data_IF_892442757095
#
_entry.id   IF_892442757095
#
_cell.length_a   1.000
_cell.length_b   1.000
_cell.length_c   1.000
_cell.angle_alpha   90.00
_cell.angle_beta   90.00
_cell.angle_gamma   90.00
#
_symmetry.space_group_name_H-M   'P 1'
#
loop_
_entity.id
_entity.type
_entity.pdbx_description
1 polymer ?
#
# COMPACT_ATOMS: atom_id res chain seq x y z
N UNK A 1 -17.99 -26.55 52.08
CA UNK A 1 -18.84 -25.49 51.53
C UNK A 1 -17.56 -24.31 51.76
N UNK A 2 -16.99 -23.96 52.28
CA UNK A 2 -15.66 -23.40 52.69
C UNK A 2 -14.67 -23.28 51.87
N UNK A 3 -14.45 -24.76 51.32
CA UNK A 3 -13.17 -24.95 50.14
C UNK A 3 -13.83 -24.37 49.34
N UNK A 4 -14.83 -24.96 48.78
CA UNK A 4 -15.24 -24.13 47.33
C UNK A 4 -15.28 -23.08 47.00
N UNK A 5 -16.05 -22.28 47.94
CA UNK A 5 -15.90 -20.40 47.95
C UNK A 5 -14.49 -20.47 47.83
N UNK A 6 -13.43 -20.99 48.59
CA UNK A 6 -11.73 -20.30 48.45
C UNK A 6 -11.20 -20.38 46.96
N UNK A 7 -11.54 -21.67 46.24
CA UNK A 7 -10.99 -21.89 44.98
C UNK A 7 -12.10 -21.36 44.09
N UNK A 8 -13.27 -21.28 44.36
CA UNK A 8 -14.16 -19.92 43.47
C UNK A 8 -13.37 -18.47 43.32
N UNK A 9 -13.00 -18.03 45.17
CA UNK A 9 -12.74 -16.76 45.39
C UNK A 9 -10.62 -16.25 44.26
N UNK A 10 -10.09 -17.53 44.64
CA UNK A 10 -9.06 -17.75 43.79
C UNK A 10 -9.01 -17.63 42.45
N UNK A 11 -10.02 -18.30 41.74
CA UNK A 11 -9.92 -18.36 40.37
C UNK A 11 -10.52 -16.89 39.62
N UNK A 12 -11.53 -16.18 40.60
CA UNK A 12 -11.92 -15.10 40.66
C UNK A 12 -10.88 -13.63 40.42
N UNK A 13 -9.69 -14.26 41.39
CA UNK A 13 -8.47 -13.01 41.56
C UNK A 13 -7.77 -13.61 40.53
N UNK A 14 -7.71 -14.86 39.39
CA UNK A 14 -6.95 -15.41 38.51
C UNK A 14 -7.30 -14.52 37.24
N UNK A 15 -8.89 -14.00 37.35
CA UNK A 15 -9.70 -13.75 36.09
C UNK A 15 -9.75 -12.05 35.87
N UNK A 16 -8.53 -11.26 36.82
CA UNK A 16 -8.64 -9.96 36.69
C UNK A 16 -8.36 -9.84 35.19
N UNK A 17 -9.33 -9.56 34.72
CA UNK A 17 -9.65 -9.10 32.70
C UNK A 17 -8.26 -8.19 32.82
N UNK A 18 -7.14 -8.16 32.07
CA UNK A 18 -5.58 -7.45 32.27
C UNK A 18 -6.61 -6.55 31.41
N UNK A 19 -6.60 -5.33 31.56
CA UNK A 19 -7.37 -4.56 30.97
C UNK A 19 -6.26 -3.95 29.96
N UNK A 20 -6.18 -4.38 28.60
CA UNK A 20 -5.87 -4.21 27.40
C UNK A 20 -6.00 -3.21 26.90
N UNK A 21 -4.86 -1.71 27.44
CA UNK A 21 -4.78 -0.54 26.64
C UNK A 21 -4.62 -0.56 24.94
N UNK A 22 -5.89 -0.07 24.41
CA UNK A 22 -5.59 -0.28 22.46
C UNK A 22 -5.55 0.99 21.88
N UNK A 23 -4.22 1.33 21.76
CA UNK A 23 -3.78 2.22 20.19
C UNK A 23 -4.47 2.02 19.27
N UNK A 24 -5.50 2.69 18.33
CA UNK A 24 -6.18 2.37 17.17
C UNK A 24 -5.84 3.84 16.23
N UNK A 25 -4.96 3.24 15.04
CA UNK A 25 -4.22 4.16 13.91
C UNK A 25 -5.01 3.96 12.65
N UNK A 26 -5.72 4.52 12.05
CA UNK A 26 -6.42 4.32 10.97
C UNK A 26 -5.56 4.89 9.73
N UNK A 27 -5.06 4.77 8.81
CA UNK A 27 -4.23 5.79 7.37
C UNK A 27 -4.73 4.78 6.18
N UNK A 28 -4.32 5.54 5.05
CA UNK A 28 -4.48 5.13 3.64
C UNK A 28 -4.02 6.31 2.64
N UNK A 29 -3.99 5.53 1.43
CA UNK A 29 -3.53 7.31 0.38
C UNK A 29 -4.55 7.05 -0.76
N UNK A 30 -3.71 7.14 -1.71
CA UNK A 30 -4.97 7.33 -2.77
C UNK A 30 -6.00 7.82 -2.36
N UNK A 31 -6.56 9.03 -2.03
CA UNK A 31 -7.87 9.94 -2.04
C UNK A 31 -8.29 11.28 -2.81
N UNK A 32 -9.11 10.44 -4.26
CA UNK A 32 -9.50 11.16 -4.57
C UNK A 32 -10.72 11.44 -5.01
N UNK A 33 -10.97 13.17 -4.62
CA UNK A 33 -12.47 13.77 -4.55
C UNK A 33 -13.33 13.34 -5.95
N UNK A 34 -14.29 13.46 -5.67
CA UNK A 34 -15.12 13.66 -6.97
C UNK A 34 -16.26 14.51 -6.60
N UNK A 35 -16.42 15.40 -7.82
CA UNK A 35 -17.92 16.31 -7.66
C UNK A 35 -19.14 15.66 -7.73
N UNK A 36 -18.80 14.34 -8.23
CA UNK A 36 -20.30 14.02 -8.64
C UNK A 36 -20.25 13.17 -7.50
N UNK A 37 -19.79 13.01 -6.42
CA UNK A 37 -20.46 12.10 -5.40
C UNK A 37 -19.09 12.08 -3.96
N UNK A 38 -20.61 12.34 -3.15
CA UNK A 38 -19.01 12.58 -1.62
C UNK A 38 -18.77 10.87 -1.84
N UNK A 39 -17.58 11.13 -0.96
CA UNK A 39 -17.22 9.92 -0.33
C UNK A 39 -17.00 9.79 1.00
N UNK A 40 -17.81 8.46 1.71
CA UNK A 40 -18.00 8.26 3.17
C UNK A 40 -17.14 7.90 3.92
N UNK A 41 -16.15 7.54 2.84
CA UNK A 41 -14.84 6.57 3.30
C UNK A 41 -14.28 7.40 5.14
N UNK A 42 -14.51 8.61 5.17
CA UNK A 42 -14.11 8.86 6.84
C UNK A 42 -15.09 8.91 7.54
N UNK A 43 -15.86 8.90 6.92
CA UNK A 43 -17.76 8.40 7.77
C UNK A 43 -17.57 7.20 8.42
N UNK A 44 -17.00 5.87 7.63
CA UNK A 44 -16.59 5.12 8.20
C UNK A 44 -15.28 4.68 8.95
N UNK A 45 -14.20 5.22 8.48
CA UNK A 45 -12.89 5.06 9.46
C UNK A 45 -13.46 5.95 10.95
N UNK A 46 -14.06 6.89 11.02
CA UNK A 46 -14.72 7.71 12.33
C UNK A 46 -15.06 6.35 13.05
N UNK A 47 -15.72 5.22 12.68
CA UNK A 47 -16.76 4.37 13.22
C UNK A 47 -15.16 3.62 14.45
N UNK A 48 -13.96 3.44 14.21
CA UNK A 48 -12.98 2.82 14.42
C UNK A 48 -12.44 3.76 15.66
N UNK A 49 -12.86 5.30 16.28
CA UNK A 49 -12.86 6.11 17.18
C UNK A 49 -10.93 6.15 16.70
N UNK A 50 -10.35 6.31 16.25
CA UNK A 50 -8.77 6.04 15.68
C UNK A 50 -8.20 7.21 16.98
N UNK A 51 -6.98 7.52 17.59
CA UNK A 51 -6.32 8.44 18.06
C UNK A 51 -5.60 8.75 16.64
N UNK A 52 -5.00 8.22 15.95
CA UNK A 52 -4.33 8.81 14.77
C UNK A 52 -4.94 8.40 13.28
N UNK A 53 -5.20 9.60 12.80
CA UNK A 53 -5.14 9.30 11.12
C UNK A 53 -3.74 9.45 10.27
N UNK A 54 -3.06 8.69 9.90
CA UNK A 54 -1.91 9.12 8.87
C UNK A 54 -2.07 9.13 7.64
N UNK A 55 -1.84 9.96 6.66
CA UNK A 55 -2.06 10.23 5.41
C UNK A 55 -0.65 9.49 4.86
N UNK A 56 -0.94 8.52 3.92
CA UNK A 56 0.57 7.85 3.21
C UNK A 56 0.61 8.09 1.64
N UNK A 57 0.24 9.60 1.80
CA UNK A 57 0.41 10.06 0.38
C UNK A 57 -0.92 10.62 -0.59
N UNK A 58 -1.38 11.10 -2.02
CA UNK A 58 -1.72 11.31 -2.98
C UNK A 58 -3.34 11.63 -1.68
N UNK A 59 -3.00 12.42 -1.12
CA UNK A 59 -4.58 13.04 -0.28
C UNK A 59 -5.03 14.36 -1.35
N UNK A 60 -4.92 14.85 -2.51
CA UNK A 60 -5.42 15.71 -3.52
C UNK A 60 -5.09 15.82 -4.54
N UNK A 61 -4.14 14.74 -5.19
CA UNK A 61 -3.67 14.62 -6.49
C UNK A 61 -3.99 15.94 -7.31
N UNK A 62 -2.88 16.43 -7.01
CA UNK A 62 -2.37 18.02 -7.25
C UNK A 62 -2.29 18.02 -8.82
N UNK A 63 -1.71 17.27 -9.06
CA UNK A 63 -0.61 16.62 -10.32
C UNK A 63 -1.70 17.78 -11.89
N UNK A 64 -0.81 18.51 -13.04
CA UNK A 64 -0.88 19.30 -14.14
C UNK A 64 -1.78 20.14 -13.76
N UNK A 65 -1.89 20.72 -12.45
CA UNK A 65 -2.52 21.87 -12.41
C UNK A 65 -1.02 23.73 -11.66
N UNK A 66 -1.43 24.16 -12.75
CA UNK A 66 -0.15 25.22 -12.36
C UNK A 66 -0.73 26.01 -11.48
N UNK A 67 -2.17 26.15 -11.57
CA UNK A 67 -2.84 27.47 -11.20
C UNK A 67 -4.01 27.46 -9.95
N UNK A 68 -4.14 26.28 -9.59
CA UNK A 68 -5.29 25.92 -8.91
C UNK A 68 -4.79 24.97 -7.87
N UNK A 69 -3.46 24.69 -7.36
CA UNK A 69 -2.95 23.72 -6.44
C UNK A 69 -3.56 23.51 -5.29
N UNK A 70 -3.79 24.80 -4.32
CA UNK A 70 -4.33 24.69 -3.47
C UNK A 70 -5.56 24.68 -2.78
N UNK A 71 -6.33 24.44 -4.28
CA UNK A 71 -8.32 24.64 -4.46
C UNK A 71 -8.53 22.83 -4.40
N UNK A 72 -7.61 22.24 -4.76
CA UNK A 72 -7.61 20.22 -4.69
C UNK A 72 -7.01 20.23 -3.45
N UNK A 73 -6.33 20.59 -2.46
CA UNK A 73 -6.23 20.16 -0.95
C UNK A 73 -7.21 21.07 -0.07
N UNK A 74 -7.79 22.04 -0.69
CA UNK A 74 -9.30 22.43 -0.07
C UNK A 74 -10.54 22.18 -0.53
N UNK A 75 -10.26 21.15 -1.73
CA UNK A 75 -11.81 20.37 -1.88
C UNK A 75 -11.34 18.88 -0.62
N UNK A 76 -10.31 18.46 -0.61
CA UNK A 76 -10.40 17.51 0.41
C UNK A 76 -10.87 17.92 1.97
N UNK A 77 -10.21 19.17 2.11
CA UNK A 77 -10.42 19.74 3.59
C UNK A 77 -11.85 20.17 3.96
N UNK A 78 -12.46 20.38 2.84
CA UNK A 78 -14.10 20.90 2.70
C UNK A 78 -14.73 19.65 2.29
N UNK A 79 -14.64 18.39 2.16
CA UNK A 79 -15.64 17.49 2.42
C UNK A 79 -15.99 17.42 3.49
N UNK A 80 -17.13 17.44 4.08
CA UNK A 80 -18.14 17.46 4.79
C UNK A 80 -17.55 16.44 6.20
N UNK A 81 -17.56 15.19 5.60
CA UNK A 81 -17.08 13.92 6.52
C UNK A 81 -15.73 14.26 6.82
N UNK A 82 -14.51 14.36 5.97
CA UNK A 82 -13.13 14.67 6.44
C UNK A 82 -13.38 15.77 7.44
N UNK A 83 -14.10 17.27 7.04
CA UNK A 83 -13.66 18.20 7.94
C UNK A 83 -14.26 18.04 9.28
N UNK A 84 -15.44 16.84 9.15
CA UNK A 84 -15.77 16.51 10.74
C UNK A 84 -14.82 15.56 11.47
N UNK A 85 -14.12 14.80 10.62
CA UNK A 85 -13.32 13.70 10.91
C UNK A 85 -11.99 14.17 11.79
N UNK A 86 -11.40 15.18 11.09
CA UNK A 86 -10.71 16.10 11.66
C UNK A 86 -10.53 16.77 13.45
N UNK A 87 -11.77 16.92 13.57
CA UNK A 87 -12.29 17.36 15.32
C UNK A 87 -12.30 15.91 16.12
N UNK A 88 -11.40 14.91 15.83
CA UNK A 88 -11.87 14.11 16.85
C UNK A 88 -10.77 13.13 16.96
N UNK A 89 -9.63 13.06 15.45
CA UNK A 89 -8.67 12.75 15.04
C UNK A 89 -7.66 13.08 15.40
N UNK A 90 -6.03 12.90 15.56
CA UNK A 90 -4.63 13.79 15.14
C UNK A 90 -4.74 13.20 13.81
N UNK A 91 -4.47 14.16 12.59
CA UNK A 91 -3.70 13.91 11.47
C UNK A 91 -2.66 14.04 11.74
N UNK A 92 -1.64 13.28 10.75
CA UNK A 92 -0.35 13.22 10.82
C UNK A 92 -0.15 12.91 9.00
N UNK A 93 0.85 12.88 7.93
CA UNK A 93 0.88 12.98 7.02
C UNK A 93 2.36 12.82 5.98
N UNK A 94 2.28 12.63 5.34
CA UNK A 94 3.73 12.66 4.36
C UNK A 94 2.96 12.45 3.05
N UNK A 95 3.27 13.06 1.94
CA UNK A 95 2.49 13.34 0.59
C UNK A 95 3.61 12.34 -0.27
N UNK A 96 2.62 11.80 -1.17
CA UNK A 96 3.62 11.40 -2.62
C UNK A 96 3.67 12.70 -3.74
N UNK A 97 3.47 11.28 -4.51
CA UNK A 97 3.88 12.11 -6.16
C UNK A 97 2.85 13.17 -6.46
N UNK A 98 1.54 12.55 -6.81
CA UNK A 98 0.55 13.33 -6.76
C UNK A 98 0.36 14.56 -5.92
N UNK A 99 1.13 14.64 -4.89
CA UNK A 99 0.38 15.48 -3.31
C UNK A 99 2.02 16.31 -4.17
N UNK A 100 3.15 16.12 -4.42
CA UNK A 100 4.02 16.94 -5.23
C UNK A 100 3.77 17.62 -6.39
N UNK A 101 2.81 17.59 -7.08
CA UNK A 101 2.61 18.03 -8.50
C UNK A 101 3.45 17.58 -9.59
N UNK A 102 3.91 16.97 -9.58
CA UNK A 102 4.55 15.71 -10.26
C UNK A 102 4.49 14.52 -10.21
N UNK A 103 4.05 13.95 -11.00
CA UNK A 103 4.01 12.26 -10.98
C UNK A 103 5.40 11.54 -11.40
N UNK A 104 5.75 10.26 -10.37
CA UNK A 104 6.58 9.79 -9.71
C UNK A 104 7.93 10.97 -9.60
N UNK A 105 7.87 12.23 -9.31
CA UNK A 105 8.44 13.35 -8.90
C UNK A 105 9.80 13.23 -8.09
N UNK A 106 10.84 13.99 -7.83
CA UNK A 106 11.85 13.41 -7.74
C UNK A 106 12.86 14.93 -7.43
N UNK A 107 13.93 15.01 -6.39
CA UNK A 107 14.50 16.27 -5.87
C UNK A 107 14.57 17.31 -7.00
N UNK A 108 14.69 17.33 -8.35
CA UNK A 108 14.68 18.13 -9.10
C UNK A 108 13.29 18.35 -9.52
N UNK A 109 12.02 18.17 -9.00
CA UNK A 109 10.71 18.53 -9.43
C UNK A 109 10.86 20.27 -8.85
N UNK A 110 11.00 21.31 -9.82
CA UNK A 110 10.95 22.52 -9.65
C UNK A 110 9.73 23.08 -8.54
N UNK A 111 8.48 22.43 -8.35
CA UNK A 111 7.34 22.87 -7.45
C UNK A 111 8.10 22.19 -6.09
N UNK A 112 8.95 21.72 -6.00
CA UNK A 112 8.37 20.64 -4.43
C UNK A 112 8.95 21.74 -3.40
N UNK A 113 9.04 22.85 -2.84
CA UNK A 113 9.01 24.05 -2.07
C UNK A 113 7.78 24.20 -1.37
N UNK A 114 6.79 24.76 -2.92
CA UNK A 114 5.45 24.97 -2.78
C UNK A 114 4.47 23.98 -2.19
N UNK A 115 4.37 22.80 -2.90
CA UNK A 115 3.68 21.63 -2.58
C UNK A 115 4.10 21.17 -1.35
N UNK A 116 5.23 21.00 -0.84
CA UNK A 116 5.56 20.76 0.60
C UNK A 116 4.55 22.25 1.69
N UNK A 117 4.89 23.56 1.08
CA UNK A 117 4.16 24.56 1.91
C UNK A 117 2.73 23.70 1.82
N UNK A 118 1.91 23.42 0.81
CA UNK A 118 0.54 23.72 0.80
C UNK A 118 -0.05 21.62 1.30
N UNK A 119 0.94 20.83 1.30
CA UNK A 119 0.59 19.82 1.79
C UNK A 119 0.63 20.09 3.19
N UNK A 120 1.79 20.64 3.77
CA UNK A 120 1.73 20.79 5.62
C UNK A 120 0.53 21.89 5.74
N UNK A 121 -0.20 23.12 4.98
CA UNK A 121 -1.06 23.55 5.17
C UNK A 121 -2.09 22.59 5.38
N UNK A 122 -2.03 21.58 4.68
CA UNK A 122 -3.26 20.64 4.35
C UNK A 122 -3.87 19.93 5.41
N UNK A 123 -2.43 19.62 6.06
CA UNK A 123 -2.66 18.66 7.60
C UNK A 123 -2.73 19.68 8.60
N UNK A 124 -2.70 20.82 8.57
CA UNK A 124 -2.81 21.24 9.68
C UNK A 124 -1.56 22.09 10.59
N UNK A 125 -0.41 21.91 9.89
CA UNK A 125 1.09 22.23 10.31
C UNK A 125 0.67 23.78 11.25
N UNK A 126 1.36 24.06 12.32
CA UNK A 126 1.48 24.79 12.63
C UNK A 126 2.81 25.89 11.52
N UNK A 127 3.04 27.38 11.35
CA UNK A 127 3.20 27.81 10.61
C UNK A 127 4.76 28.38 11.09
N UNK A 128 4.78 28.35 12.48
CA UNK A 128 6.19 27.85 13.10
C UNK A 128 7.13 26.75 13.26
N UNK A 129 6.26 25.86 12.92
CA UNK A 129 6.68 24.49 13.13
C UNK A 129 8.11 24.13 12.49
N UNK A 130 9.15 23.27 13.34
CA UNK A 130 10.36 23.21 12.53
C UNK A 130 10.24 22.08 11.44
N UNK A 131 9.24 21.66 10.81
CA UNK A 131 8.71 20.59 9.78
C UNK A 131 9.04 21.67 8.72
N UNK A 132 8.45 23.01 8.47
CA UNK A 132 8.64 23.89 7.53
C UNK A 132 9.65 24.40 6.81
N UNK A 133 10.58 23.93 7.64
CA UNK A 133 12.09 24.76 7.31
C UNK A 133 13.11 23.74 7.03
N UNK A 134 12.84 22.55 7.47
CA UNK A 134 13.66 21.18 7.00
C UNK A 134 13.29 20.93 5.99
N UNK A 135 14.37 19.91 4.84
CA UNK A 135 14.42 19.27 3.65
C UNK A 135 13.80 18.63 3.51
N UNK A 136 12.21 18.47 3.42
CA UNK A 136 10.78 17.56 3.48
C UNK A 136 10.25 17.63 4.52
N UNK A 137 9.43 16.63 4.67
CA UNK A 137 8.24 16.23 5.72
C UNK A 137 8.13 15.35 6.59
N UNK A 138 9.50 14.87 6.47
CA UNK A 138 9.56 13.51 7.37
C UNK A 138 9.30 13.89 8.79
N UNK A 139 8.94 12.86 9.65
CA UNK A 139 8.63 12.91 10.86
C UNK A 139 8.47 12.44 11.96
N UNK A 140 8.65 12.06 12.89
CA UNK A 140 8.51 11.37 13.82
C UNK A 140 8.04 11.73 15.19
N UNK A 141 7.18 11.06 16.12
CA UNK A 141 6.35 11.09 17.43
C UNK A 141 5.75 9.75 18.08
N UNK A 142 5.50 9.99 19.66
CA UNK A 142 5.61 9.04 20.38
C UNK A 142 3.81 9.23 20.16
N UNK A 143 3.36 7.46 19.80
CA UNK A 143 1.85 7.64 20.01
C UNK A 143 1.17 7.04 21.37
N UNK A 144 2.05 7.13 22.39
CA UNK A 144 1.82 6.83 23.66
C UNK A 144 2.41 7.59 24.69
N UNK A 145 2.39 7.59 25.55
CA UNK A 145 2.63 8.57 26.85
C UNK A 145 4.01 8.35 26.97
N UNK A 146 4.30 7.00 27.07
CA UNK A 146 5.53 6.32 27.82
C UNK A 146 6.84 6.02 26.94
N UNK A 147 6.37 6.93 25.66
CA UNK A 147 7.19 6.60 24.53
C UNK A 147 7.27 5.24 24.49
N UNK A 148 6.35 4.26 24.21
CA UNK A 148 7.00 2.53 23.91
C UNK A 148 6.89 2.61 22.17
N UNK A 149 5.83 3.88 21.57
CA UNK A 149 5.27 3.05 20.28
C UNK A 149 5.52 4.74 19.29
N UNK A 150 7.05 4.23 18.80
CA UNK A 150 7.30 5.27 18.03
C UNK A 150 7.11 5.13 16.88
N UNK A 151 6.46 6.47 15.99
CA UNK A 151 5.86 6.32 14.44
C UNK A 151 7.10 7.30 13.98
N UNK A 152 7.59 6.45 12.73
CA UNK A 152 8.71 7.43 12.03
C UNK A 152 8.20 7.74 10.47
N UNK A 153 7.71 8.78 10.01
CA UNK A 153 7.21 8.90 8.97
C UNK A 153 8.32 9.68 7.82
N UNK A 154 8.31 8.78 6.86
CA UNK A 154 9.20 8.96 6.07
C UNK A 154 9.13 9.84 4.78
N UNK A 155 9.56 11.38 4.03
CA UNK A 155 9.19 11.21 2.92
C UNK A 155 10.45 11.04 1.89
N UNK A 156 9.87 10.51 0.93
CA UNK A 156 10.39 9.42 -0.12
C UNK A 156 10.42 10.14 -1.70
N UNK A 157 9.89 11.79 -1.76
CA UNK A 157 10.23 12.54 -3.11
C UNK A 157 11.06 13.78 -2.46
N UNK A 158 11.12 14.46 -1.79
CA UNK A 158 11.86 15.61 -1.76
C UNK A 158 13.38 15.87 -1.93
N UNK A 159 13.53 14.42 -1.63
CA UNK A 159 15.49 14.24 -1.67
C UNK A 159 15.69 13.00 -2.88
N UNK A 160 14.81 12.10 -2.74
CA UNK A 160 14.89 11.42 -3.69
C UNK A 160 15.63 11.45 -5.35
N UNK A 161 16.33 10.34 -5.74
CA UNK A 161 17.35 10.80 -6.74
C UNK A 161 17.70 9.41 -7.09
N UNK A 162 16.91 9.77 -8.22
CA UNK A 162 16.94 7.89 -9.05
C UNK A 162 18.45 8.22 -10.03
N UNK A 163 19.41 8.91 -10.00
CA UNK A 163 20.66 8.96 -10.72
C UNK A 163 21.58 8.20 -9.74
N UNK A 164 21.47 8.33 -8.46
CA UNK A 164 22.56 7.93 -7.55
C UNK A 164 21.48 6.58 -6.43
N UNK A 165 20.02 6.39 -6.42
CA UNK A 165 19.45 5.25 -6.20
C UNK A 165 19.14 5.76 -4.68
N UNK A 166 19.10 6.99 -4.05
CA UNK A 166 18.39 6.96 -2.83
C UNK A 166 17.73 7.82 -2.87
N UNK A 167 16.16 7.16 -1.70
CA UNK A 167 15.11 7.56 -1.99
C UNK A 167 14.90 8.22 -0.68
N UNK A 168 16.01 8.78 0.01
CA UNK A 168 15.51 9.69 1.40
C UNK A 168 16.62 11.17 1.09
N UNK A 169 17.70 10.54 0.46
CA UNK A 169 18.92 11.76 1.22
C UNK A 169 19.80 11.90 2.44
N UNK A 170 21.20 12.70 2.25
CA UNK A 170 21.62 12.47 3.16
C UNK A 170 21.29 12.93 4.56
N UNK A 171 20.15 13.73 4.92
CA UNK A 171 20.02 14.73 5.78
C UNK A 171 19.16 13.73 6.26
N UNK A 172 17.84 13.10 5.95
CA UNK A 172 16.88 12.22 6.50
C UNK A 172 17.60 11.02 6.81
N UNK A 173 18.73 10.39 5.86
CA UNK A 173 19.37 9.50 6.55
C UNK A 173 19.69 9.14 8.04
N UNK A 174 20.66 10.44 8.14
CA UNK A 174 20.99 10.95 9.55
C UNK A 174 20.24 10.91 10.16
N UNK A 175 18.79 11.77 10.45
CA UNK A 175 17.48 11.94 11.44
C UNK A 175 16.77 10.48 11.29
N UNK A 176 16.76 9.50 10.31
CA UNK A 176 16.25 8.19 10.31
C UNK A 176 17.25 7.49 11.72
N UNK A 177 18.58 7.19 11.59
CA UNK A 177 19.06 6.55 12.09
C UNK A 177 19.33 7.29 13.71
N UNK A 178 18.99 8.88 13.75
CA UNK A 178 18.90 9.16 15.63
C UNK A 178 17.02 8.43 15.78
N UNK A 179 16.56 8.12 15.13
CA UNK A 179 15.11 7.89 15.20
C UNK A 179 15.16 6.36 15.80
N UNK A 180 16.20 5.67 15.01
CA UNK A 180 16.36 4.26 15.65
C UNK A 180 16.95 3.90 16.87
N UNK A 181 17.61 5.02 17.22
CA UNK A 181 18.23 5.29 18.71
C UNK A 181 17.39 5.76 20.20
N UNK A 182 16.31 6.57 19.41
CA UNK A 182 14.89 6.80 20.52
C UNK A 182 14.95 5.56 21.49
N UNK A 183 14.43 5.88 22.64
CA UNK A 183 13.90 4.64 23.63
C UNK A 183 12.37 3.82 22.50
N UNK A 184 12.52 2.94 22.68
CA UNK A 184 10.66 2.46 21.86
C UNK A 184 10.87 1.23 21.84
N UNK A 185 9.71 0.53 22.58
CA UNK A 185 9.68 -0.89 22.31
C UNK A 185 8.79 -1.66 20.92
N UNK A 186 8.81 -0.69 20.19
CA UNK A 186 7.73 -0.80 18.83
C UNK A 186 8.60 0.43 17.89
N UNK A 187 8.66 0.23 16.49
CA UNK A 187 8.59 0.88 15.92
C UNK A 187 7.62 1.05 14.53
N UNK A 188 7.08 1.89 14.27
CA UNK A 188 6.18 2.13 12.72
C UNK A 188 6.44 2.82 12.00
N UNK A 189 6.89 2.29 11.34
CA UNK A 189 7.52 3.53 9.88
C UNK A 189 6.77 3.33 9.31
N UNK A 190 6.77 4.33 8.19
CA UNK A 190 5.52 4.89 7.15
C UNK A 190 6.06 5.33 6.53
N UNK A 191 5.96 4.97 4.53
CA UNK A 191 6.27 5.71 3.46
C UNK A 191 4.89 5.78 2.12
N UNK A 192 5.43 6.44 1.65
CA UNK A 192 4.12 6.86 0.71
C UNK A 192 4.12 5.72 -0.26
N UNK A 193 5.69 4.93 -0.60
CA UNK A 193 5.33 4.06 -1.88
C UNK A 193 5.76 2.63 -0.92
N UNK A 194 5.87 1.50 -1.42
CA UNK A 194 5.95 0.67 -1.18
C UNK A 194 7.26 0.29 -1.16
N UNK A 195 7.61 -0.28 0.88
CA UNK A 195 9.46 -0.68 0.96
C UNK A 195 10.14 -2.08 0.57
N UNK A 196 9.35 -2.71 0.75
CA UNK A 196 10.34 -3.99 0.56
C UNK A 196 9.85 -4.98 -0.59
N UNK A 197 9.02 -4.54 -1.12
CA UNK A 197 9.14 -5.56 -2.97
C UNK A 197 9.94 -5.09 -3.48
N UNK A 198 10.58 -6.34 -4.51
CA UNK A 198 11.92 -5.29 -5.30
C UNK A 198 11.61 -6.88 -6.73
N UNK A 199 10.20 -7.20 -6.35
CA UNK A 199 9.87 -8.18 -7.63
C UNK A 199 8.27 -7.49 -8.82
N UNK A 200 8.19 -6.42 -8.09
CA UNK A 200 6.68 -5.79 -8.40
C UNK A 200 7.24 -4.97 -10.00
N UNK A 201 6.02 -5.35 -11.34
CA UNK A 201 6.66 -5.14 -11.92
C UNK A 201 5.37 -3.24 -12.63
N UNK A 202 6.43 -2.31 -12.76
CA UNK A 202 5.35 -1.08 -12.95
C UNK A 202 5.11 -0.24 -11.71
N UNK A 203 4.93 -1.06 -10.63
CA UNK A 203 4.83 0.04 -9.22
C UNK A 203 6.53 0.74 -8.58
N UNK A 204 5.96 1.69 -8.39
CA UNK A 204 7.21 2.35 -7.40
C UNK A 204 7.43 1.99 -6.03
N UNK A 205 8.83 1.41 -5.83
CA UNK A 205 9.37 0.96 -4.70
C UNK A 205 11.11 1.87 -4.31
N UNK A 206 11.17 1.71 -3.12
CA UNK A 206 12.22 2.21 -2.75
C UNK A 206 13.19 1.93 -3.79
N UNK A 207 14.28 2.57 -3.69
CA UNK A 207 15.75 2.10 -4.41
C UNK A 207 16.45 0.99 -3.73
N UNK A 208 16.86 -0.18 -4.39
CA UNK A 208 17.92 -1.14 -3.64
C UNK A 208 18.75 -0.84 -3.14
N UNK A 209 19.52 0.33 -3.18
CA UNK A 209 20.37 1.20 -2.45
C UNK A 209 19.83 1.27 -1.24
N UNK A 210 18.72 2.26 -0.73
CA UNK A 210 18.43 2.56 -0.14
C UNK A 210 17.67 1.11 0.96
N UNK A 211 17.18 0.57 0.04
CA UNK A 211 16.71 -0.76 1.38
C UNK A 211 18.03 -1.40 1.64
N UNK A 212 18.92 -1.71 0.74
CA UNK A 212 20.31 -2.41 2.01
C UNK A 212 20.33 -1.41 3.14
N UNK A 213 20.69 -0.02 2.91
CA UNK A 213 20.88 1.14 3.80
C UNK A 213 19.38 1.01 5.02
N UNK A 214 18.42 1.06 4.57
CA UNK A 214 17.59 0.76 6.14
C UNK A 214 17.61 -0.68 6.47
N UNK A 215 17.41 -1.96 5.73
CA UNK A 215 17.79 -3.08 6.30
C UNK A 215 19.11 -3.16 7.35
N UNK A 216 20.44 -2.51 6.75
CA UNK A 216 21.35 -2.36 8.10
C UNK A 216 21.55 -1.81 9.24
N UNK A 217 20.29 -0.73 9.14
CA UNK A 217 19.90 0.21 10.49
C UNK A 217 19.02 -1.05 10.92
N UNK A 218 18.06 -2.00 10.97
CA UNK A 218 17.28 -2.66 11.36
C UNK A 218 17.63 -4.00 11.91
N UNK A 219 19.01 -3.92 11.43
CA UNK A 219 19.88 -5.80 11.68
C UNK A 219 20.47 -4.56 13.10
N UNK A 220 20.93 -3.53 12.95
CA UNK A 220 22.13 -2.89 13.80
C UNK A 220 21.71 -2.66 14.75
N UNK A 221 20.18 -2.23 14.95
CA UNK A 221 19.50 -1.81 16.47
C UNK A 221 18.49 -2.79 16.73
N UNK A 222 18.13 -3.76 15.74
CA UNK A 222 17.04 -4.86 16.13
C UNK A 222 15.84 -4.85 17.04
N UNK A 223 15.62 -3.54 16.92
CA UNK A 223 14.10 -2.70 17.58
C UNK A 223 12.75 -3.93 16.37
N UNK A 224 11.85 -4.23 17.32
CA UNK A 224 10.38 -4.83 16.59
C UNK A 224 9.98 -3.74 15.99
N UNK A 225 9.98 -3.93 14.71
CA UNK A 225 9.35 -3.01 13.69
C UNK A 225 8.62 -3.66 12.50
N UNK A 226 7.87 -2.57 12.06
CA UNK A 226 6.81 -2.85 11.14
C UNK A 226 6.41 -1.73 10.01
N UNK A 227 6.10 -1.98 9.20
CA UNK A 227 6.00 -0.84 8.04
C UNK A 227 4.27 -0.44 7.11
N UNK A 228 4.09 0.59 7.27
CA UNK A 228 2.84 0.52 6.40
C UNK A 228 3.27 2.09 5.12
N UNK A 229 2.80 1.73 4.27
CA UNK A 229 2.58 1.77 2.95
C UNK A 229 1.38 2.32 2.11
N UNK A 230 1.48 2.95 1.10
CA UNK A 230 0.61 3.51 0.09
C UNK A 230 0.73 3.31 -1.43
N UNK A 231 0.24 4.21 -2.10
CA UNK A 231 0.83 4.53 -3.81
C UNK A 231 -0.18 3.53 -4.83
N UNK A 232 -0.16 2.03 -4.51
CA UNK A 232 -0.51 1.14 -5.22
C UNK A 232 -1.65 0.81 -5.93
N UNK A 233 -2.83 1.32 -5.03
CA UNK A 233 -4.03 1.66 -5.24
C UNK A 233 -5.07 0.13 -5.00
N UNK A 234 -4.13 -0.72 -3.99
CA UNK A 234 -4.84 -1.58 -3.56
C UNK A 234 -4.79 -1.94 -2.33
N UNK A 235 -5.14 -2.29 -1.35
CA UNK A 235 -4.24 -3.46 -0.42
C UNK A 235 -3.69 -4.48 -0.07
N UNK A 236 -2.36 -4.67 0.84
CA UNK A 236 -1.90 -6.10 0.83
C UNK A 236 -0.74 -6.33 2.08
N UNK A 237 -0.91 -7.64 2.24
CA UNK A 237 -0.33 -7.78 3.47
C UNK A 237 1.11 -8.53 2.93
N UNK A 238 2.33 -7.79 3.13
CA UNK A 238 3.37 -8.52 2.83
C UNK A 238 3.82 -8.67 3.92
N UNK A 239 5.05 -10.19 3.63
CA UNK A 239 5.67 -10.42 5.41
C UNK A 239 7.76 -10.37 4.06
N UNK A 240 8.64 -10.10 4.93
CA UNK A 240 10.17 -10.04 4.25
C UNK A 240 10.39 -11.49 4.71
N UNK A 241 10.96 -12.29 3.39
CA UNK A 241 10.54 -13.50 3.11
C UNK A 241 11.84 -14.35 3.41
N UNK A 242 12.89 -13.88 4.21
CA UNK A 242 14.16 -13.59 4.72
C UNK A 242 14.69 -13.07 6.32
N UNK A 243 13.86 -13.64 7.15
CA UNK A 243 14.47 -12.78 8.32
C UNK A 243 15.59 -13.04 9.02
N UNK A 244 16.22 -14.20 8.60
CA UNK A 244 17.53 -14.22 9.39
C UNK A 244 18.77 -12.97 8.62
N UNK A 245 18.39 -12.49 7.76
CA UNK A 245 19.32 -11.05 7.09
C UNK A 245 18.71 -9.48 7.96
N UNK A 246 17.38 -10.26 8.66
CA UNK A 246 17.13 -8.48 9.16
C UNK A 246 17.28 -8.94 10.69
N UNK A 247 17.98 -10.27 10.94
CA UNK A 247 17.69 -10.27 12.66
C UNK A 247 16.17 -10.58 13.33
N UNK A 248 15.11 -10.52 12.81
CA UNK A 248 13.57 -10.15 13.03
C UNK A 248 12.84 -10.64 12.01
N UNK A 249 11.66 -11.03 12.06
CA UNK A 249 10.87 -10.67 10.95
C UNK A 249 10.03 -9.57 10.92
N UNK A 250 10.14 -8.85 9.91
CA UNK A 250 9.65 -7.70 9.27
C UNK A 250 8.23 -7.76 8.54
N UNK A 251 7.51 -7.22 8.75
CA UNK A 251 5.87 -6.88 7.85
C UNK A 251 5.90 -5.76 7.54
N UNK A 252 5.07 -5.34 6.08
CA UNK A 252 4.64 -4.18 5.63
C UNK A 252 2.70 -4.41 5.31
N UNK A 253 2.46 -3.37 5.84
CA UNK A 253 0.85 -3.25 5.80
C UNK A 253 0.63 -2.29 4.23
N UNK A 254 0.46 -2.62 3.48
CA UNK A 254 -0.46 -1.59 2.49
C UNK A 254 -1.73 -1.03 2.65
N UNK A 255 -2.02 0.20 2.36
CA UNK A 255 -3.75 0.38 2.32
C UNK A 255 -3.84 1.37 1.02
N UNK A 256 -4.24 1.31 0.25
CA UNK A 256 -3.62 2.12 -0.68
C UNK A 256 -5.31 2.30 -1.98
N UNK A 257 -5.58 3.53 -2.10
CA UNK A 257 -7.04 3.66 -3.02
C UNK A 257 -8.30 3.16 -1.99
N UNK A 258 -7.83 4.68 -1.14
CA UNK A 258 -9.38 5.45 -0.57
C UNK A 258 -10.32 5.49 -1.36
N UNK A 259 -10.47 6.05 -2.22
CA UNK A 259 -11.57 6.37 -3.11
C UNK A 259 -11.41 5.97 -4.62
N UNK A 260 -9.85 5.62 -5.21
CA UNK A 260 -9.37 4.95 -6.42
C UNK A 260 -9.01 4.08 -6.23
N UNK A 261 -9.22 2.90 -6.61
CA UNK A 261 -8.59 1.99 -6.80
C UNK A 261 -8.61 1.21 -7.97
N UNK A 262 -7.39 -0.02 -8.11
CA UNK A 262 -7.64 -0.65 -9.65
C UNK A 262 -8.77 -1.55 -10.39
N UNK A 263 -9.59 -2.00 -9.14
CA UNK A 263 -10.71 -2.83 -10.09
C UNK A 263 -11.69 -2.00 -10.04
N UNK A 264 -11.69 -0.48 -9.25
CA UNK A 264 -13.11 0.34 -9.25
C UNK A 264 -13.37 0.55 -10.86
N UNK A 265 -12.38 0.78 -11.70
CA UNK A 265 -12.55 1.00 -12.66
C UNK A 265 -12.20 0.08 -14.20
N UNK A 266 -11.22 -0.45 -14.04
CA UNK A 266 -10.99 -1.45 -15.24
C UNK A 266 -11.89 -3.14 -14.43
N UNK A 267 -13.06 -3.62 -15.13
CA UNK A 267 -13.58 -4.64 -15.19
C UNK A 267 -12.12 -6.11 -15.05
N UNK A 268 -12.20 -7.19 -14.36
CA UNK A 268 -11.27 -8.00 -14.13
C UNK A 268 -9.63 -7.52 -14.11
N UNK A 269 -9.69 -6.37 -13.35
CA UNK A 269 -7.84 -6.07 -13.26
C UNK A 269 -7.40 -6.86 -12.02
N UNK A 270 -8.59 -7.31 -11.28
CA UNK A 270 -8.03 -7.98 -9.86
C UNK A 270 -7.63 -9.06 -10.17
N UNK A 271 -8.34 -9.88 -11.36
CA UNK A 271 -8.00 -11.20 -11.64
C UNK A 271 -6.74 -11.14 -12.59
N UNK A 272 -6.62 -10.03 -13.09
CA UNK A 272 -4.81 -10.42 -14.38
C UNK A 272 -3.48 -9.78 -13.00
N UNK A 273 -3.91 -9.22 -12.39
CA UNK A 273 -2.87 -8.84 -11.62
C UNK A 273 -2.82 -10.23 -10.54
N UNK A 274 -3.99 -10.65 -9.64
CA UNK A 274 -3.43 -11.55 -9.26
C UNK A 274 -2.86 -12.96 -9.97
N UNK A 275 -3.00 -12.95 -11.07
CA UNK A 275 -2.40 -13.71 -11.79
C UNK A 275 -0.46 -13.66 -11.78
N UNK A 276 -0.70 -12.23 -12.31
CA UNK A 276 0.89 -11.84 -12.70
C UNK A 276 1.76 -11.59 -11.58
N UNK A 277 1.33 -11.50 -10.31
CA UNK A 277 2.40 -11.15 -9.29
C UNK A 277 2.67 -11.65 -8.22
N UNK A 278 3.96 -11.75 -8.87
CA UNK A 278 4.74 -12.58 -7.67
C UNK A 278 4.34 -12.84 -6.13
N UNK A 279 4.84 -14.27 -5.46
CA UNK A 279 5.17 -14.22 -4.53
C UNK A 279 5.68 -14.42 -3.65
N UNK A 280 6.99 -13.58 -3.81
CA UNK A 280 8.11 -13.64 -2.80
C UNK A 280 7.66 -12.69 -1.61
N UNK A 281 6.67 -11.90 -1.79
CA UNK A 281 6.60 -11.33 -0.44
C UNK A 281 5.50 -10.97 -0.20
N UNK A 282 4.17 -12.15 -0.16
CA UNK A 282 2.63 -11.89 -0.33
C UNK A 282 2.35 -12.91 -1.00
N UNK A 283 1.16 -13.74 -0.11
CA UNK A 283 0.43 -14.91 -1.31
C UNK A 283 -0.79 -14.03 -1.67
N UNK A 284 -1.84 -14.93 -3.16
CA UNK A 284 -3.04 -14.26 -3.60
C UNK A 284 -3.93 -13.88 -2.48
N UNK A 285 -4.08 -14.75 -1.24
CA UNK A 285 -5.21 -14.01 -0.50
C UNK A 285 -4.86 -12.69 0.72
N UNK A 286 -3.33 -12.93 0.26
CA UNK A 286 -2.88 -11.36 1.11
C UNK A 286 -3.20 -9.74 0.35
N UNK A 287 -3.93 -9.81 -0.60
CA UNK A 287 -4.75 -8.66 -1.58
C UNK A 287 -5.91 -8.36 -1.42
N UNK A 288 -6.19 -7.07 -1.97
CA UNK A 288 -7.35 -6.82 -1.68
C UNK A 288 -7.24 -5.54 -3.24
N UNK A 289 -7.74 -5.44 -3.62
CA UNK A 289 -7.53 -4.65 -5.15
C UNK A 289 -8.70 -3.40 -5.47
N UNK A 290 -9.90 -3.38 -4.27
CA UNK A 290 -10.72 -2.46 -4.49
C UNK A 290 -10.91 -1.39 -3.23
N UNK A 291 -11.11 -0.24 -3.64
CA UNK A 291 -11.04 0.55 -2.50
C UNK A 291 -11.40 0.45 -1.11
N UNK A 292 -10.45 1.00 -0.16
CA UNK A 292 -10.42 0.33 1.10
C UNK A 292 -9.46 1.35 1.99
N UNK A 293 -9.10 1.21 3.12
CA UNK A 293 -8.25 1.57 4.46
C UNK A 293 -8.10 0.80 5.57
N UNK A 294 -7.15 1.25 6.04
CA UNK A 294 -6.28 0.14 6.73
C UNK A 294 -6.57 0.68 8.31
N UNK A 295 -6.64 0.02 9.04
CA UNK A 295 -6.55 -0.05 10.55
C UNK A 295 -5.87 -0.65 11.38
N UNK A 296 -4.96 -0.24 12.22
CA UNK A 296 -3.94 -0.90 13.28
C UNK A 296 -4.09 -0.59 14.78
N UNK A 297 -4.46 -1.90 15.49
CA UNK A 297 -4.49 -2.05 16.75
C UNK A 297 -3.51 -2.53 17.32
N UNK A 298 -3.04 -1.19 18.05
CA UNK A 298 -1.29 -1.81 19.29
C UNK A 298 -2.05 -2.04 20.43
N UNK A 299 -2.38 -3.64 20.53
CA UNK A 299 -2.82 -3.74 22.40
C UNK A 299 -1.55 -3.76 23.27
N UNK A 300 -1.68 -3.40 24.69
CA UNK A 300 -0.75 -2.77 25.07
C UNK A 300 -1.16 -3.15 26.58
N UNK A 301 0.13 -4.29 27.27
CA UNK A 301 0.15 -4.60 28.68
C UNK A 301 -0.23 -3.43 29.81
N UNK A 302 -0.44 -4.01 31.24
CA UNK A 302 -0.44 -2.93 32.19
C UNK A 302 0.32 -1.98 32.75
N UNK A 303 1.61 -2.58 32.03
CA UNK A 303 2.88 -1.09 31.60
C UNK A 303 2.92 -0.58 30.40
N UNK A 304 1.55 -0.49 29.76
CA UNK A 304 2.03 0.56 28.66
C UNK A 304 2.60 -0.12 27.68
N UNK A 305 3.23 -1.63 27.42
CA UNK A 305 4.44 -1.79 26.69
C UNK A 305 3.48 -2.73 25.41
N UNK A 306 3.57 -2.73 24.52
CA UNK A 306 3.02 -3.19 23.22
C UNK A 306 3.60 -4.60 23.13
N UNK A 307 2.38 -5.79 23.05
CA UNK A 307 2.37 -7.00 23.09
C UNK A 307 1.92 -7.51 22.16
N UNK A 308 1.26 -6.73 21.30
CA UNK A 308 -0.11 -7.20 19.95
C UNK A 308 -0.60 -6.39 19.20
N UNK A 309 0.15 -6.69 17.85
CA UNK A 309 -0.46 -5.74 16.50
C UNK A 309 -1.49 -6.86 16.24
N UNK A 310 -3.23 -5.72 15.72
CA UNK A 310 -3.83 -6.40 14.95
C UNK A 310 -4.19 -5.77 13.80
N UNK A 311 -3.70 -5.44 12.72
CA UNK A 311 -3.80 -5.04 11.18
C UNK A 311 -5.26 -5.78 10.80
N UNK A 312 -6.02 -4.55 10.05
CA UNK A 312 -7.40 -5.35 9.35
C UNK A 312 -7.62 -4.15 8.40
N UNK A 313 -7.73 -4.93 7.10
CA UNK A 313 -7.83 -3.65 5.82
C UNK A 313 -9.23 -3.67 5.71
N UNK A 314 -9.73 -2.61 5.45
CA UNK A 314 -11.22 -2.66 5.18
C UNK A 314 -11.63 -2.28 4.12
N UNK A 315 -12.92 -2.63 3.62
CA UNK A 315 -13.13 -1.75 2.30
C UNK A 315 -14.17 -0.63 2.69
N UNK A 316 -13.83 0.69 1.71
CA UNK A 316 -14.41 1.59 1.70
C UNK A 316 -15.97 1.96 1.36
N UNK A 317 -16.45 0.82 0.72
CA UNK A 317 -17.39 0.81 0.22
C UNK A 317 -18.82 0.50 1.62
N UNK A 318 -18.08 -0.61 2.62
CA UNK A 318 -19.34 -1.03 3.12
C UNK A 318 -18.38 -1.12 4.38
N UNK A 319 -17.39 -0.96 4.82
CA UNK A 319 -16.33 -1.63 6.10
C UNK A 319 -16.26 -2.61 6.79
N UNK A 320 -16.94 -3.23 5.52
CA UNK A 320 -16.26 -5.53 6.25
C UNK A 320 -14.50 -5.26 5.93
N UNK A 321 -14.10 -5.84 7.44
CA UNK A 321 -12.73 -6.41 6.88
C UNK A 321 -12.67 -7.45 5.91
N UNK A 322 -11.57 -7.00 5.30
CA UNK A 322 -11.44 -7.72 3.45
C UNK A 322 -9.72 -8.61 3.73
N UNK A 323 -8.58 -7.81 4.61
CA UNK A 323 -7.78 -8.50 5.07
C UNK A 323 -7.49 -8.44 6.19
N UNK A 324 -6.67 -9.51 7.45
CA UNK A 324 -6.33 -9.07 8.66
C UNK A 324 -4.98 -9.85 9.01
N UNK A 325 -4.52 -9.21 10.05
CA UNK A 325 -3.21 -10.14 10.52
C UNK A 325 -3.27 -9.79 11.89
N UNK A 326 -2.99 -10.72 12.52
CA UNK A 326 -2.64 -10.46 14.34
C UNK A 326 -1.13 -10.72 14.22
N UNK A 327 -0.12 -9.99 14.60
CA UNK A 327 1.44 -10.38 15.13
C UNK A 327 1.47 -10.03 16.47
N UNK A 328 2.37 -10.99 17.29
CA UNK A 328 2.91 -10.82 18.77
C UNK A 328 4.18 -9.82 18.46
N UNK A 329 4.20 -9.54 19.28
CA UNK A 329 5.66 -8.19 19.80
C UNK A 329 6.43 -9.09 19.64
N UNK A 330 6.53 -10.61 20.41
CA UNK A 330 7.80 -11.44 20.57
C UNK A 330 7.72 -12.04 19.04
N UNK A 331 6.99 -12.05 18.40
CA UNK A 331 7.29 -13.12 17.01
C UNK A 331 7.79 -11.99 16.00
N UNK A 332 7.77 -10.84 16.18
CA UNK A 332 8.87 -10.06 15.70
C UNK A 332 10.24 -10.42 15.62
N UNK A 333 10.94 -10.45 16.82
CA UNK A 333 11.99 -10.69 17.32
C UNK A 333 12.43 -12.44 17.56
N UNK A 334 11.79 -13.29 17.12
CA UNK A 334 12.40 -14.36 17.04
C UNK A 334 13.17 -14.54 16.33
N UNK A 335 14.69 -14.96 17.01
CA UNK A 335 16.16 -15.32 16.57
C UNK A 335 15.84 -16.68 15.49
N UNK A 336 15.94 -16.44 14.40
CA UNK A 336 16.15 -17.66 13.73
C UNK A 336 17.52 -17.43 12.84
N UNK A 337 18.96 -17.74 14.12
CA UNK A 337 20.28 -17.47 13.44
C UNK A 337 20.46 -18.62 12.75
N UNK A 338 20.86 -18.73 11.44
CA UNK A 338 21.55 -19.16 10.65
C UNK A 338 22.11 -18.83 9.49
N UNK A 339 23.11 -18.43 9.69
CA UNK A 339 23.62 -17.35 8.40
C UNK A 339 23.97 -18.49 7.36
N UNK A 340 23.48 -19.99 7.47
CA UNK A 340 23.64 -21.08 5.97
C UNK A 340 22.08 -20.83 5.67
N UNK A 341 21.57 -20.77 5.75
CA UNK A 341 19.38 -20.36 5.11
C UNK A 341 19.81 -20.16 4.30
N UNK A 342 19.75 -21.06 2.85
CA UNK A 342 19.37 -19.88 1.94
C UNK A 342 18.22 -18.89 1.73
N UNK A 343 18.29 -17.50 0.97
CA UNK A 343 17.49 -16.97 1.14
C UNK A 343 16.70 -17.22 -0.27
N UNK A 344 15.05 -16.93 -0.36
CA UNK A 344 14.64 -16.54 -2.17
C UNK A 344 15.50 -15.53 -2.49
N UNK A 345 15.91 -14.69 -1.95
CA UNK A 345 15.91 -12.93 -1.98
C UNK A 345 17.78 -13.36 -2.76
N UNK A 346 18.09 -14.35 -2.81
CA UNK A 346 19.66 -14.87 -3.48
C UNK A 346 19.16 -14.79 -4.84
N UNK A 347 18.39 -15.54 -5.24
CA UNK A 347 17.98 -15.62 -6.51
C UNK A 347 17.87 -14.04 -7.54
N UNK A 348 18.22 -13.96 -8.73
CA UNK A 348 18.30 -13.27 -9.50
C UNK A 348 15.99 -12.99 -9.46
N UNK A 349 16.16 -11.11 -9.33
CA UNK A 349 15.01 -10.84 -9.45
C UNK A 349 13.76 -11.42 -10.58
N UNK A 350 15.00 -11.56 -12.10
CA UNK A 350 13.95 -12.14 -13.58
C UNK A 350 13.61 -13.62 -13.03
N UNK A 351 14.83 -14.03 -12.44
CA UNK A 351 14.29 -15.62 -12.18
C UNK A 351 13.39 -16.05 -11.58
N UNK A 352 13.36 -14.94 -10.15
CA UNK A 352 12.41 -15.24 -9.24
C UNK A 352 10.54 -14.87 -9.94
N UNK A 353 10.87 -13.98 -11.06
CA UNK A 353 9.38 -13.88 -11.45
C UNK A 353 9.16 -14.67 -12.42
N UNK A 354 10.24 -15.49 -13.10
CA UNK A 354 9.60 -16.49 -13.90
C UNK A 354 9.31 -17.69 -13.68
N UNK A 355 10.03 -18.20 -11.72
CA UNK A 355 9.88 -18.84 -11.19
C UNK A 355 8.05 -18.86 -11.01
N UNK A 356 7.77 -17.96 -10.28
CA UNK A 356 6.43 -17.60 -10.19
C UNK A 356 5.45 -17.64 -11.41
N UNK A 357 5.75 -17.17 -12.56
CA UNK A 357 4.66 -17.20 -13.60
C UNK A 357 4.74 -18.74 -13.86
N UNK A 358 5.50 -19.39 -14.48
CA UNK A 358 5.59 -20.92 -14.24
C UNK A 358 4.78 -21.66 -13.07
N UNK A 359 5.02 -21.75 -12.03
CA UNK A 359 3.95 -21.73 -10.75
C UNK A 359 3.14 -21.76 -11.21
N UNK A 360 2.17 -20.55 -11.55
CA UNK A 360 1.09 -19.94 -12.04
C UNK A 360 0.21 -20.82 -13.00
N UNK A 361 1.48 -20.93 -14.36
CA UNK A 361 0.71 -21.64 -15.36
C UNK A 361 0.13 -23.02 -14.86
N UNK A 362 0.89 -23.71 -14.47
CA UNK A 362 0.87 -25.03 -13.87
C UNK A 362 -0.14 -25.60 -13.18
N UNK A 363 -0.56 -24.42 -12.12
CA UNK A 363 -1.58 -24.86 -10.73
C UNK A 363 -2.64 -23.90 -11.90
N UNK A 364 -2.97 -23.62 -12.82
CA UNK A 364 -3.99 -23.06 -13.84
C UNK A 364 -3.78 -23.63 -15.36
N UNK A 365 -2.90 -24.69 -15.28
CA UNK A 365 -2.77 -25.30 -16.69
C UNK A 365 -4.15 -26.00 -17.27
N UNK A 366 -5.19 -26.20 -16.92
CA UNK A 366 -6.49 -26.50 -17.40
C UNK A 366 -7.46 -25.09 -18.19
N UNK A 367 -7.20 -24.12 -16.91
CA UNK A 367 -7.78 -23.04 -17.58
C UNK A 367 -6.78 -22.30 -18.60
N UNK A 368 -5.62 -22.52 -18.32
CA UNK A 368 -5.05 -21.66 -19.62
C UNK A 368 -5.03 -22.18 -20.82
N UNK A 369 -5.18 -23.78 -20.56
CA UNK A 369 -5.26 -24.45 -22.15
C UNK A 369 -6.94 -24.39 -22.63
N UNK A 370 -7.93 -24.22 -21.94
CA UNK A 370 -8.97 -24.11 -22.19
C UNK A 370 -9.16 -22.69 -22.93
N UNK A 371 -8.34 -21.85 -22.07
CA UNK A 371 -8.82 -20.23 -22.29
C UNK A 371 -7.63 -20.05 -24.17
N UNK A 372 -6.89 -20.74 -24.35
CA UNK A 372 -5.71 -20.79 -25.71
C UNK A 372 -6.60 -21.63 -26.31
N UNK A 373 -7.53 -22.86 -26.27
CA UNK A 373 -8.15 -23.25 -26.97
C UNK A 373 -9.47 -22.51 -27.70
N UNK A 374 -10.02 -21.41 -26.37
CA UNK A 374 -10.97 -20.97 -26.58
C UNK A 374 -10.42 -19.48 -27.80
N UNK A 375 -9.48 -18.91 -27.96
CA UNK A 375 -9.32 -18.05 -28.52
C UNK A 375 -8.17 -18.82 -30.13
N UNK A 376 -7.93 -19.69 -29.92
CA UNK A 376 -8.15 -20.82 -31.32
C UNK A 376 -9.07 -20.37 -32.11
N UNK A 377 -10.06 -21.20 -31.32
CA UNK A 377 -11.25 -21.83 -31.89
C UNK A 377 -12.21 -20.27 -32.44
N UNK A 378 -11.96 -19.39 -31.71
CA UNK A 378 -12.57 -17.42 -32.01
C UNK A 378 -11.68 -16.87 -33.07
N UNK A 379 -10.30 -17.13 -33.39
CA UNK A 379 -9.49 -17.03 -34.55
C UNK A 379 -10.00 -17.66 -35.86
N UNK A 380 -10.15 -19.11 -35.78
CA UNK A 380 -11.01 -19.96 -36.64
C UNK A 380 -11.99 -19.51 -37.38
N UNK A 381 -12.88 -19.71 -36.23
CA UNK A 381 -14.52 -18.77 -36.30
C UNK A 381 -14.19 -17.47 -37.00
N UNK A 382 -13.10 -16.62 -36.88
CA UNK A 382 -12.84 -14.85 -37.46
C UNK A 382 -12.17 -15.81 -39.00
N UNK A 383 -11.49 -16.32 -39.23
CA UNK A 383 -10.79 -16.70 -40.31
C UNK A 383 -12.35 -17.55 -41.16
N UNK A 384 -13.12 -18.21 -40.63
CA UNK A 384 -14.31 -18.98 -41.51
C UNK A 384 -15.07 -17.89 -42.11
N UNK A 385 -15.32 -17.16 -40.99
CA UNK A 385 -16.25 -16.36 -41.39
C UNK A 385 -15.94 -14.85 -42.76
N UNK A 386 -14.49 -14.80 -42.39
CA UNK A 386 -13.81 -13.85 -43.39
C UNK A 386 -13.62 -14.46 -45.47
N UNK A 387 -13.22 -16.02 -45.19
CA UNK A 387 -13.18 -16.83 -46.51
C UNK A 387 -15.02 -16.39 -46.58
N UNK A 388 -15.73 -16.93 -46.02
CA UNK A 388 -17.17 -17.07 -46.08
C UNK A 388 -17.67 -15.49 -46.91
N UNK A 389 -17.21 -15.01 -45.64
CA UNK A 389 -18.05 -13.32 -47.10
C UNK A 389 -16.38 -13.07 -48.29
N UNK A 390 -15.63 -13.48 -48.55
CA UNK A 390 -14.56 -13.45 -49.53
C UNK A 390 -15.70 -13.94 -50.97
N UNK A 391 -15.85 -15.50 -50.73
CA UNK A 391 -16.68 -16.36 -51.55
C UNK A 391 -18.03 -15.63 -52.04
N UNK A 392 -18.54 -14.97 -51.11
CA UNK A 392 -19.90 -14.30 -51.57
C UNK A 392 -19.50 -13.09 -52.51
N UNK A 393 -18.76 -12.56 -52.16
CA UNK A 393 -18.20 -11.52 -52.90
C UNK A 393 -17.64 -11.47 -53.79
N UNK A 394 -16.73 -12.82 -54.01
CA UNK A 394 -16.42 -13.10 -55.72
C UNK A 394 -17.69 -13.46 -56.76
N UNK A 395 -18.45 -14.24 -55.81
CA UNK A 395 -19.92 -15.11 -56.58
C UNK A 395 -20.81 -13.29 -57.06
N UNK A 396 -20.68 -12.49 -56.42
CA UNK A 396 -21.61 -11.01 -56.22
C UNK A 396 -20.51 -10.51 -57.76
N UNK A 397 -19.34 -10.40 -57.51
CA UNK A 397 -18.38 -9.74 -58.83
C UNK A 397 -18.65 -10.48 -59.84
N UNK A 398 -18.70 -11.85 -60.01
CA UNK A 398 -18.51 -12.68 -60.96
C UNK A 398 -20.04 -12.34 -61.82
N UNK A 399 -21.12 -12.25 -61.29
CA UNK A 399 -22.20 -12.19 -61.83
C UNK A 399 -22.58 -10.58 -62.02
N UNK A 400 -22.14 -9.75 -61.21
CA UNK A 400 -22.01 -8.12 -61.89
C UNK A 400 -21.03 -8.29 -63.51
N UNK A 401 -19.95 -8.93 -63.26
CA UNK A 401 -19.23 -8.78 -64.48
C UNK A 401 -20.19 -9.92 -65.62
N UNK A 402 -21.05 -10.66 -65.61
CA UNK A 402 -21.61 -11.47 -66.32
C UNK A 402 -23.28 -10.70 -66.98
N UNK A 403 -23.50 -9.67 -65.99
CA UNK A 403 -24.99 -8.94 -66.36
C UNK A 403 -23.88 -7.81 -67.32
N UNK A 404 -22.94 -7.27 -66.98
CA UNK A 404 -22.20 -6.04 -67.99
C UNK A 404 -22.30 -6.27 -69.04
N UNK A 405 -21.42 -8.28 -69.13
CA UNK A 405 -21.49 -8.70 -70.79
C UNK A 405 -22.41 -8.96 -71.43
N UNK A 406 -24.09 -9.33 -70.81
CA UNK A 406 -24.86 -9.46 -71.90
C UNK A 406 -25.22 -8.08 -71.75
N UNK A 407 -25.40 -6.89 -71.22
CA UNK A 407 -26.07 -5.48 -71.30
C UNK A 407 -25.13 -5.14 -72.85
N UNK A 408 -23.73 -5.54 -73.18
CA UNK A 408 -22.93 -5.25 -74.54
C UNK A 408 -23.16 -5.95 -75.66
N UNK A 409 -24.06 -6.95 -75.45
CA UNK A 409 -24.62 -7.67 -76.22
C UNK A 409 -25.92 -7.40 -76.88
N UNK A 410 -26.86 -6.96 -76.24
CA UNK A 410 -27.83 -6.21 -76.56
C UNK A 410 -27.64 -4.82 -77.20
#
# INVERSE_FOLDING_TARGET
MLKNLLIVFLYSLLIAVKAENVLTIAFGSCFKFYRSHDTDVFLRIQQFNPQYFLWLGDAAYIDYSHTRVKDKFDITNNDKYYAQFKKSVTIKGIYDDHDSNQNNGDKFNPFKESAKQLYLDFIGVDNNSPLRKQDGIYQSFYADQDNQILIVMTDIRYNSDKQTGDSLGENQWKWLEEQFKKKSELIIMTSGIQVMPDDRDGSETWFKWSKKRLYTLIKKYNKPIIFLSGDVHYSEIMKYPCPHRLGQNLYEFTSSGMTFANSDHIPFFGFISQFFRPTTFSNNQDHYYKSNFGILKVITNNRNSPVRIDYETHSSDDSSVVLQKTIYIEELQQQFYDDSQSCILDVYREERQWQNYLLRINESIFIVSCSLLAVLLFIIFLIYNFISYISKFLELYKQIQMNKLKIKQE
#
